data_IF_647911976147
#
_entry.id   IF_647911976147
#
_cell.length_a   1.000
_cell.length_b   1.000
_cell.length_c   1.000
_cell.angle_alpha   90.00
_cell.angle_beta   90.00
_cell.angle_gamma   90.00
#
_symmetry.space_group_name_H-M   'P 1'
#
loop_
_entity.id
_entity.type
_entity.pdbx_description
1 polymer ?
#
# COMPACT_ATOMS: atom_id res chain seq x y z
N UNK A 1 2.82 -21.32 10.47
CA UNK A 1 1.67 -20.49 11.11
C UNK A 1 0.42 -20.67 9.65
N UNK A 2 -0.42 -21.57 10.19
CA UNK A 2 -1.93 -22.25 9.04
C UNK A 2 -2.70 -20.33 8.61
N UNK A 3 -2.66 -19.99 7.83
CA UNK A 3 -3.49 -19.00 7.42
C UNK A 3 -4.95 -19.57 6.68
N UNK A 4 -5.49 -18.83 6.74
CA UNK A 4 -7.36 -19.03 6.36
C UNK A 4 -7.60 -20.10 6.73
N UNK A 5 -7.35 -21.28 7.33
CA UNK A 5 -8.06 -22.38 7.83
C UNK A 5 -8.36 -22.24 9.12
N UNK A 6 -9.70 -21.53 9.10
CA UNK A 6 -10.54 -21.50 9.97
C UNK A 6 -10.58 -19.82 10.93
N UNK A 7 -10.89 -18.84 10.42
CA UNK A 7 -10.60 -17.71 11.59
C UNK A 7 -10.89 -17.73 12.60
N UNK A 8 -10.47 -17.73 13.47
CA UNK A 8 -10.43 -17.70 14.97
C UNK A 8 -10.33 -16.16 15.33
N UNK A 9 -11.16 -14.97 16.69
CA UNK A 9 -11.28 -14.12 17.04
C UNK A 9 -9.64 -14.08 17.03
N UNK A 10 -8.94 -14.75 17.95
CA UNK A 10 -7.35 -15.05 18.50
C UNK A 10 -6.70 -14.94 17.32
N UNK A 11 -7.11 -15.46 15.36
CA UNK A 11 -6.21 -15.53 14.68
C UNK A 11 -6.11 -14.23 14.05
N UNK A 12 -7.35 -13.79 14.12
CA UNK A 12 -7.67 -12.55 13.09
C UNK A 12 -6.59 -11.60 14.09
N UNK A 13 -6.73 -11.05 15.47
CA UNK A 13 -6.17 -9.88 16.40
C UNK A 13 -4.45 -10.21 16.14
N UNK A 14 -3.93 -11.62 15.91
CA UNK A 14 -2.70 -12.10 15.66
C UNK A 14 -2.04 -11.31 14.36
N UNK A 15 -3.09 -12.01 13.42
CA UNK A 15 -2.52 -11.22 11.95
C UNK A 15 -3.05 -9.71 11.44
N UNK A 16 -3.84 -9.21 12.65
CA UNK A 16 -4.12 -7.57 12.03
C UNK A 16 -2.75 -6.81 12.73
N UNK A 17 -2.04 -7.31 14.30
CA UNK A 17 -1.18 -7.32 14.86
C UNK A 17 0.01 -6.98 13.93
N UNK A 18 0.00 -8.17 13.08
CA UNK A 18 1.28 -8.50 12.39
C UNK A 18 1.07 -7.23 11.18
N UNK A 19 0.03 -7.03 10.49
CA UNK A 19 -0.47 -6.10 9.56
C UNK A 19 -0.14 -4.94 9.65
N UNK A 20 -0.38 -4.38 10.87
CA UNK A 20 -0.02 -3.48 11.55
C UNK A 20 1.06 -3.00 11.56
N UNK A 21 2.04 -3.92 11.75
CA UNK A 21 3.85 -3.63 11.32
C UNK A 21 4.45 -3.73 10.19
N UNK A 22 4.19 -4.78 9.33
CA UNK A 22 4.56 -4.93 8.24
C UNK A 22 4.12 -3.94 6.84
N UNK A 23 2.48 -3.22 7.19
CA UNK A 23 2.41 -2.75 5.92
C UNK A 23 2.61 -1.52 5.95
N UNK A 24 2.85 -0.57 7.29
CA UNK A 24 3.82 0.75 6.64
C UNK A 24 5.04 0.51 6.38
N UNK A 25 5.72 -0.33 6.24
CA UNK A 25 7.18 -1.02 5.87
C UNK A 25 6.87 -1.03 4.59
N UNK A 26 5.67 -1.68 3.89
CA UNK A 26 5.52 -2.01 2.87
C UNK A 26 5.23 -1.01 1.66
N UNK A 27 4.29 -0.44 2.30
CA UNK A 27 3.67 1.10 1.81
C UNK A 27 5.34 1.82 1.30
N UNK A 28 5.69 2.65 2.40
CA UNK A 28 6.95 3.93 2.43
C UNK A 28 7.92 2.45 1.50
N UNK A 29 8.23 1.41 1.52
CA UNK A 29 8.79 0.80 0.08
C UNK A 29 8.58 1.70 -1.19
N UNK A 30 7.23 1.50 -1.29
CA UNK A 30 6.92 1.69 -2.57
C UNK A 30 6.77 2.94 -3.05
N UNK A 31 6.56 4.04 -1.83
CA UNK A 31 6.81 5.45 -2.09
C UNK A 31 8.40 5.97 -2.65
N UNK A 32 9.25 5.19 -1.85
CA UNK A 32 10.59 5.57 -2.17
C UNK A 32 10.94 4.63 -3.67
N UNK A 33 10.57 3.65 -3.69
CA UNK A 33 10.76 3.10 -5.46
C UNK A 33 10.21 4.23 -6.45
N UNK A 34 8.89 4.48 -6.36
CA UNK A 34 8.47 5.45 -7.09
C UNK A 34 9.40 6.67 -7.26
N UNK A 35 10.45 7.38 -6.11
CA UNK A 35 10.96 8.55 -6.24
C UNK A 35 12.32 8.05 -6.91
N UNK A 36 12.66 6.86 -6.63
CA UNK A 36 13.75 6.62 -7.16
C UNK A 36 13.50 6.25 -8.74
N UNK A 37 12.66 6.32 -9.43
CA UNK A 37 12.31 5.89 -10.73
C UNK A 37 13.29 6.48 -12.22
N UNK A 38 13.96 6.04 -13.09
CA UNK A 38 15.18 6.79 -13.49
C UNK A 38 14.67 7.53 -14.35
N UNK A 39 15.29 8.11 -15.31
CA UNK A 39 15.44 9.10 -16.65
C UNK A 39 14.30 9.99 -16.68
N UNK A 40 13.54 10.55 -15.71
CA UNK A 40 12.92 11.60 -14.50
C UNK A 40 11.76 10.89 -14.72
N UNK A 41 11.41 9.94 -14.89
CA UNK A 41 10.22 8.92 -14.44
C UNK A 41 8.74 9.18 -13.37
N UNK A 42 10.16 9.43 -12.22
CA UNK A 42 9.70 10.00 -11.14
C UNK A 42 9.05 11.80 -10.43
N UNK A 43 9.24 12.36 -12.33
CA UNK A 43 8.71 13.62 -12.16
C UNK A 43 7.38 13.55 -13.01
N UNK A 44 6.95 12.68 -13.31
CA UNK A 44 5.85 12.52 -14.40
C UNK A 44 4.75 12.70 -13.45
N UNK A 45 3.35 13.80 -13.76
CA UNK A 45 2.43 14.22 -12.68
C UNK A 45 1.75 12.76 -12.29
N UNK A 46 1.51 11.91 -13.36
CA UNK A 46 0.67 10.82 -11.93
C UNK A 46 1.59 9.77 -11.43
N UNK A 47 2.68 9.79 -11.85
CA UNK A 47 3.94 8.80 -10.77
C UNK A 47 4.10 9.81 -9.39
N UNK A 48 4.13 11.22 -9.65
CA UNK A 48 3.99 11.72 -8.56
C UNK A 48 2.52 11.78 -7.76
N UNK A 49 1.40 11.60 -8.43
CA UNK A 49 0.20 11.49 -7.68
C UNK A 49 0.11 9.93 -7.41
N UNK A 50 0.81 8.91 -7.29
CA UNK A 50 0.81 7.80 -7.18
C UNK A 50 1.19 7.79 -5.81
N UNK A 51 2.72 8.65 -5.89
CA UNK A 51 3.68 8.47 -4.90
C UNK A 51 3.07 8.95 -3.79
N UNK A 52 2.03 10.66 -3.86
CA UNK A 52 1.46 10.84 -2.34
C UNK A 52 0.05 10.21 -1.84
N UNK A 53 -0.49 9.75 -2.99
CA UNK A 53 -1.14 8.06 -2.42
C UNK A 53 -0.66 7.37 -1.27
N UNK A 54 0.78 6.89 -1.73
CA UNK A 54 1.94 5.68 -0.61
C UNK A 54 1.73 6.81 0.44
N UNK A 55 2.20 8.07 0.11
CA UNK A 55 2.67 8.82 1.61
C UNK A 55 1.16 9.16 2.66
N UNK A 56 0.44 9.21 2.04
CA UNK A 56 -0.57 9.59 2.65
C UNK A 56 -1.28 8.13 3.39
N UNK A 57 -1.13 6.89 2.86
CA UNK A 57 -1.46 5.63 3.32
C UNK A 57 -0.90 5.62 4.50
N UNK A 58 0.62 5.77 4.12
CA UNK A 58 1.97 5.74 4.90
C UNK A 58 1.03 6.46 6.68
N UNK A 59 0.92 7.54 6.28
CA UNK A 59 0.44 8.56 7.16
C UNK A 59 -0.64 8.06 8.05
N UNK A 60 -1.66 7.76 7.68
CA UNK A 60 -2.89 7.06 7.74
C UNK A 60 -2.42 5.71 8.54
N UNK A 61 -1.70 4.66 8.07
CA UNK A 61 -1.66 3.22 9.16
C UNK A 61 -0.54 3.73 10.29
N UNK A 62 0.44 4.55 10.44
CA UNK A 62 1.25 5.22 11.56
C UNK A 62 0.51 6.03 12.53
N UNK A 63 -0.81 6.65 12.21
CA UNK A 63 -1.30 7.55 13.30
C UNK A 63 -2.44 6.47 14.09
N UNK A 64 -2.72 5.41 13.95
CA UNK A 64 -3.76 4.07 14.79
C UNK A 64 -2.18 3.91 15.72
N UNK A 65 -2.74 3.50 17.11
CA UNK A 65 -2.25 2.80 18.05
C UNK A 65 -2.31 1.57 17.87
N UNK A 66 -0.95 0.67 18.67
CA UNK A 66 -0.89 -0.68 18.40
C UNK A 66 -2.10 -1.18 19.08
N UNK A 67 -2.87 -2.56 18.21
CA UNK A 67 -4.01 -3.19 18.06
C UNK A 67 -4.00 -4.15 19.57
N UNK A 68 -4.91 -3.95 20.16
CA UNK A 68 -4.64 -4.39 21.31
C UNK A 68 -5.90 -5.72 21.19
N UNK A 69 -7.14 -5.01 20.97
CA UNK A 69 -8.17 -5.88 20.63
C UNK A 69 -9.15 -5.92 20.06
N UNK A 70 -10.38 -6.63 19.61
CA UNK A 70 -10.56 -6.82 18.35
C UNK A 70 -11.72 -5.01 18.19
N UNK A 71 -11.33 -4.21 18.96
CA UNK A 71 -12.37 -2.71 18.36
C UNK A 71 -11.34 -2.22 17.80
N UNK A 72 -10.09 -2.14 18.26
CA UNK A 72 -8.83 -1.69 17.60
C UNK A 72 -8.49 -2.74 16.38
N UNK A 73 -9.03 -3.68 15.86
CA UNK A 73 -8.51 -4.66 14.79
C UNK A 73 -9.43 -4.21 13.84
N UNK A 74 -11.38 -3.66 14.24
CA UNK A 74 -11.99 -3.41 13.80
C UNK A 74 -11.70 -2.06 13.06
N UNK A 75 -11.58 -1.17 13.78
CA UNK A 75 -10.86 0.18 13.18
C UNK A 75 -9.61 0.17 12.00
N UNK A 76 -8.60 -0.70 12.36
CA UNK A 76 -7.80 -1.21 11.40
C UNK A 76 -8.31 -1.69 10.43
N UNK A 77 -8.88 -2.44 10.53
CA UNK A 77 -9.82 -3.29 8.82
C UNK A 77 -10.62 -2.17 8.35
N UNK A 78 -11.04 -1.17 9.15
CA UNK A 78 -11.88 0.15 8.29
C UNK A 78 -10.77 0.97 7.47
N UNK A 79 -9.56 1.24 8.18
CA UNK A 79 -8.63 1.97 7.55
C UNK A 79 -7.65 1.07 6.49
N UNK A 80 -7.39 0.31 6.66
CA UNK A 80 -6.77 -0.72 5.25
C UNK A 80 -7.98 -1.02 3.89
N UNK A 81 -9.28 -0.73 4.39
CA UNK A 81 -10.29 -0.66 3.63
C UNK A 81 -10.33 0.39 2.45
N UNK A 82 -9.97 1.70 3.24
CA UNK A 82 -10.06 2.71 2.73
C UNK A 82 -8.69 3.26 2.40
N UNK A 83 -7.38 2.38 2.12
CA UNK A 83 -5.93 2.56 1.20
C UNK A 83 -6.21 1.52 0.41
N UNK A 84 -6.95 0.48 0.22
CA UNK A 84 -7.75 -0.32 -0.52
C UNK A 84 -7.92 0.45 -1.58
N UNK A 85 -9.18 1.18 -1.48
CA UNK A 85 -10.33 2.17 -2.11
C UNK A 85 -9.38 2.95 -2.84
N UNK A 86 -8.56 3.95 -1.83
CA UNK A 86 -7.37 4.99 -2.82
C UNK A 86 -6.33 4.33 -3.78
N UNK A 87 -5.79 3.19 -3.46
CA UNK A 87 -5.18 2.65 -4.41
C UNK A 87 -5.80 1.71 -5.58
N UNK A 88 -6.65 1.32 -5.75
CA UNK A 88 -7.89 0.75 -6.23
C UNK A 88 -7.67 1.22 -8.00
N UNK A 89 -7.39 2.52 -8.51
CA UNK A 89 -6.73 2.90 -9.69
C UNK A 89 -5.08 2.99 -9.87
N UNK A 90 -4.32 2.62 -9.14
CA UNK A 90 -3.19 2.53 -9.20
C UNK A 90 -2.42 1.16 -10.80
N UNK A 91 -3.28 0.09 -10.56
CA UNK A 91 -3.56 -1.15 -11.84
C UNK A 91 -3.71 -0.34 -13.46
N UNK A 92 -4.47 0.75 -13.60
CA UNK A 92 -4.67 1.15 -15.09
C UNK A 92 -3.88 2.05 -15.51
N UNK A 93 -2.94 2.72 -14.34
CA UNK A 93 -1.40 3.75 -14.31
C UNK A 93 -0.71 2.96 -15.04
N UNK A 94 0.25 1.62 -14.13
CA UNK A 94 1.33 0.99 -14.53
C UNK A 94 1.48 0.68 -15.72
N UNK A 95 0.43 0.49 -16.59
CA UNK A 95 0.35 0.01 -18.06
C UNK A 95 0.98 0.98 -19.00
N UNK A 96 0.48 2.58 -18.71
CA UNK A 96 1.04 3.92 -19.26
C UNK A 96 2.65 3.75 -19.57
N UNK A 97 3.13 3.57 -18.02
CA UNK A 97 4.65 3.41 -17.64
C UNK A 97 5.51 2.26 -18.45
N UNK A 98 4.81 0.86 -18.93
CA UNK A 98 5.07 -0.18 -19.95
C UNK A 98 5.31 0.52 -21.37
N UNK A 99 3.72 0.90 -22.02
CA UNK A 99 3.68 1.29 -23.41
C UNK A 99 4.85 2.56 -23.14
N UNK A 100 4.91 3.99 -22.75
CA UNK A 100 5.91 4.85 -22.66
C UNK A 100 7.31 4.25 -22.85
N UNK A 101 7.99 3.36 -22.53
CA UNK A 101 9.08 2.27 -22.52
C UNK A 101 9.18 1.64 -24.07
N UNK A 102 8.15 1.12 -24.03
CA UNK A 102 8.03 0.10 -25.56
C UNK A 102 8.27 1.36 -26.13
N UNK A 103 7.24 2.50 -26.54
CA UNK A 103 7.77 3.92 -27.50
C UNK A 103 9.06 3.81 -27.97
N UNK A 104 9.82 3.92 -27.06
CA UNK A 104 11.06 5.01 -26.69
C UNK A 104 12.54 3.61 -26.71
N UNK A 105 12.22 2.49 -26.87
CA UNK A 105 13.10 1.28 -26.87
C UNK A 105 13.01 0.30 -27.78
N UNK A 106 12.17 0.36 -28.69
CA UNK A 106 11.51 -0.39 -30.16
C UNK A 106 11.80 -1.97 -30.11
N UNK A 107 11.16 -2.31 -29.76
CA UNK A 107 11.19 -4.11 -29.90
C UNK A 107 9.91 -4.25 -30.32
#
# INVERSE_FOLDING_TARGET
>A
MEFGSRPTTRNLLIFAQFLHKELPLRIARRAIELEALPYGLSRKPAVVKVRYWYLDSFRDLRSLPDIKDKSDELEFTQMIKMIKVRHNNVVPYDGFGSSAVEERFGY
#
